data_IF_941119084888
#
_entry.id   IF_941119084888
#
_cell.length_a   1.000
_cell.length_b   1.000
_cell.length_c   1.000
_cell.angle_alpha   90.00
_cell.angle_beta   90.00
_cell.angle_gamma   90.00
#
_symmetry.space_group_name_H-M   'P 1'
#
loop_
_entity.id
_entity.type
_entity.pdbx_description
1 polymer ?
#
# COMPACT_ATOMS: atom_id res chain seq x y z
N UNK A 1 25.22 -9.49 -60.28
CA UNK A 1 24.08 -9.52 -58.71
C UNK A 1 23.20 -8.71 -58.34
N UNK A 2 22.40 -8.96 -59.26
CA UNK A 2 21.08 -8.23 -58.84
C UNK A 2 20.81 -7.89 -56.94
N UNK A 3 20.78 -6.96 -56.87
CA UNK A 3 20.29 -6.65 -55.11
C UNK A 3 18.79 -6.48 -55.32
N UNK A 4 17.87 -7.94 -54.82
CA UNK A 4 17.01 -8.06 -54.51
C UNK A 4 16.24 -6.43 -53.56
N UNK A 5 15.44 -5.82 -53.54
CA UNK A 5 15.14 -4.58 -53.09
C UNK A 5 14.04 -4.90 -52.05
N UNK A 6 13.52 -5.98 -52.30
CA UNK A 6 12.47 -6.38 -51.15
C UNK A 6 13.07 -6.81 -49.73
N UNK A 7 15.00 -7.41 -49.62
CA UNK A 7 15.08 -7.49 -48.47
C UNK A 7 15.53 -6.31 -47.73
N UNK A 8 16.09 -4.82 -47.67
CA UNK A 8 15.68 -3.89 -46.71
C UNK A 8 14.59 -3.70 -46.66
N UNK A 9 13.09 -3.56 -47.76
CA UNK A 9 12.04 -3.29 -46.68
C UNK A 9 11.36 -4.54 -45.51
N UNK A 10 11.75 -5.72 -46.68
CA UNK A 10 11.91 -6.78 -44.99
C UNK A 10 12.57 -6.80 -44.23
N UNK A 11 13.86 -6.15 -43.93
CA UNK A 11 14.41 -5.84 -42.68
C UNK A 11 13.95 -4.96 -41.58
N UNK A 12 13.22 -3.79 -42.46
CA UNK A 12 12.83 -2.63 -42.12
C UNK A 12 11.45 -2.94 -41.21
N UNK A 13 10.87 -3.61 -41.95
CA UNK A 13 9.64 -3.78 -41.41
C UNK A 13 9.23 -5.08 -39.81
N UNK A 14 10.50 -5.98 -40.00
CA UNK A 14 11.20 -6.85 -39.32
C UNK A 14 11.05 -5.88 -38.01
N UNK A 15 12.44 -4.90 -38.45
CA UNK A 15 12.48 -4.07 -37.17
C UNK A 15 11.44 -2.85 -36.05
N UNK A 16 10.16 -2.58 -36.92
CA UNK A 16 9.12 -2.21 -36.60
C UNK A 16 8.47 -3.24 -35.88
N UNK A 17 8.20 -4.76 -36.54
CA UNK A 17 7.36 -5.66 -35.58
C UNK A 17 7.94 -6.03 -34.59
N UNK A 18 9.62 -5.83 -33.99
CA UNK A 18 10.20 -6.14 -33.33
C UNK A 18 9.77 -4.28 -31.97
N UNK A 19 10.21 -3.38 -32.41
CA UNK A 19 9.91 -2.00 -31.91
C UNK A 19 8.17 -2.15 -31.28
N UNK A 20 7.54 -2.45 -31.87
CA UNK A 20 5.70 -2.69 -31.53
C UNK A 20 5.62 -3.49 -30.46
N UNK A 21 6.67 -4.71 -30.84
CA UNK A 21 6.23 -5.48 -29.57
C UNK A 21 7.44 -5.59 -28.35
N UNK A 22 8.24 -4.84 -28.48
CA UNK A 22 9.01 -4.13 -26.88
C UNK A 22 8.13 -3.46 -26.32
N UNK A 23 8.29 -2.51 -27.33
CA UNK A 23 6.93 -1.27 -26.73
C UNK A 23 5.84 -1.80 -26.03
N UNK A 24 5.04 -2.93 -26.42
CA UNK A 24 3.46 -3.71 -26.08
C UNK A 24 4.20 -3.87 -24.70
N UNK A 25 5.74 -5.30 -24.73
CA UNK A 25 6.22 -5.72 -23.67
C UNK A 25 6.14 -4.63 -22.29
N UNK A 26 7.16 -3.32 -22.46
CA UNK A 26 7.21 -2.50 -21.66
C UNK A 26 6.02 -2.16 -21.01
N UNK A 27 4.96 -1.56 -21.86
CA UNK A 27 3.51 -1.24 -21.14
C UNK A 27 2.79 -2.32 -20.44
N UNK A 28 3.06 -3.46 -20.82
CA UNK A 28 2.56 -4.82 -20.18
C UNK A 28 3.31 -4.67 -18.89
N UNK A 29 4.04 -4.53 -18.75
CA UNK A 29 5.33 -4.80 -17.36
C UNK A 29 5.05 -3.42 -16.25
N UNK A 30 4.94 -2.12 -17.14
CA UNK A 30 4.63 -1.26 -16.54
C UNK A 30 3.09 -1.21 -15.94
N UNK A 31 2.12 -1.94 -16.66
CA UNK A 31 0.55 -1.86 -15.74
C UNK A 31 0.60 -3.02 -14.70
N UNK A 32 1.73 -3.87 -14.48
CA UNK A 32 1.86 -5.09 -13.46
C UNK A 32 2.07 -4.32 -12.14
N UNK A 33 3.05 -3.48 -12.11
CA UNK A 33 3.77 -2.76 -11.10
C UNK A 33 2.46 -1.70 -10.65
N UNK A 34 1.49 -1.52 -10.83
CA UNK A 34 0.91 -0.52 -10.57
C UNK A 34 -0.44 -1.15 -10.33
N UNK A 35 -0.71 -2.21 -9.97
CA UNK A 35 -1.78 -2.93 -9.27
C UNK A 35 -1.04 -3.47 -8.18
N UNK A 36 -2.19 -2.58 -6.87
CA UNK A 36 -2.05 -3.21 -5.80
C UNK A 36 -1.74 -4.32 -5.00
N UNK A 37 -1.13 -4.82 -4.01
CA UNK A 37 -1.09 -6.05 -3.74
C UNK A 37 -2.24 -6.44 -3.17
N UNK A 38 -2.54 -7.61 -3.63
CA UNK A 38 -3.97 -7.95 -2.62
C UNK A 38 -4.48 -8.35 -1.33
N UNK A 39 -5.34 -8.00 -1.15
CA UNK A 39 -5.85 -7.92 0.20
C UNK A 39 -5.44 -9.51 0.94
N UNK A 40 -5.09 -9.65 2.34
CA UNK A 40 -4.78 -10.33 3.17
C UNK A 40 -5.06 -10.31 4.64
N UNK A 41 -5.08 -11.31 5.39
CA UNK A 41 -5.58 -11.66 6.52
C UNK A 41 -4.45 -10.88 7.93
N UNK A 42 -4.63 -9.84 8.80
CA UNK A 42 -3.74 -9.47 9.60
C UNK A 42 -4.21 -9.92 10.90
N UNK A 43 -3.84 -10.29 12.00
CA UNK A 43 -4.46 -10.62 13.26
C UNK A 43 -3.52 -9.62 13.91
N UNK A 44 -4.53 -9.22 14.81
CA UNK A 44 -4.24 -8.33 15.68
C UNK A 44 -4.37 -9.20 17.03
N UNK A 45 -3.47 -8.90 18.18
CA UNK A 45 -3.31 -9.72 19.29
C UNK A 45 -3.86 -8.46 20.00
N UNK A 46 -5.34 -8.64 20.78
CA UNK A 46 -5.53 -7.68 21.83
C UNK A 46 -5.44 -8.79 23.02
N UNK A 47 -6.17 -7.47 24.36
CA UNK A 47 -6.06 -8.47 25.39
C UNK A 47 -7.54 -8.92 25.59
N UNK A 48 -8.32 -9.30 24.61
CA UNK A 48 -9.20 -9.94 24.77
C UNK A 48 -9.45 -11.05 23.95
N UNK A 49 -8.57 -10.87 23.08
CA UNK A 49 -8.48 -11.84 22.29
C UNK A 49 -7.33 -11.59 20.50
N UNK A 50 -7.00 -12.82 20.10
CA UNK A 50 -7.01 -12.50 18.78
C UNK A 50 -8.47 -11.99 17.43
N UNK A 51 -7.93 -10.87 16.75
CA UNK A 51 -8.76 -10.56 16.19
C UNK A 51 -8.29 -10.43 14.74
N UNK A 52 -9.03 -10.80 13.52
CA UNK A 52 -8.76 -11.14 12.43
C UNK A 52 -9.47 -10.05 11.79
N UNK A 53 -8.28 -9.28 10.77
CA UNK A 53 -8.51 -8.12 9.98
C UNK A 53 -8.20 -8.50 8.47
N UNK A 54 -9.49 -8.33 7.33
CA UNK A 54 -9.40 -8.20 5.56
C UNK A 54 -8.72 -7.42 5.51
N UNK A 55 -7.03 -7.07 5.79
CA UNK A 55 -6.14 -5.80 5.40
C UNK A 55 -5.46 -5.45 4.18
N UNK A 56 -4.59 -4.76 3.21
CA UNK A 56 -4.15 -4.78 2.54
C UNK A 56 -2.26 -4.17 3.06
N UNK A 57 -1.35 -5.37 3.36
CA UNK A 57 0.12 -4.59 3.76
C UNK A 57 0.52 -4.01 2.76
N UNK A 58 1.18 -2.84 2.80
CA UNK A 58 2.06 -1.69 2.34
C UNK A 58 3.12 -1.68 2.47
N UNK A 59 4.18 -1.93 1.84
CA UNK A 59 5.59 -1.57 2.13
C UNK A 59 6.83 -0.43 0.87
N UNK A 60 5.66 -0.61 0.40
CA UNK A 60 6.33 0.68 -1.14
C UNK A 60 5.31 2.59 -0.50
N UNK A 61 6.52 3.35 -0.66
CA UNK A 61 5.85 4.39 -0.40
C UNK A 61 5.08 4.98 -1.45
N UNK A 62 4.82 4.59 -2.81
CA UNK A 62 3.89 4.92 -3.72
C UNK A 62 2.20 4.23 -2.88
N UNK A 63 2.62 2.82 -2.66
CA UNK A 63 1.18 3.04 -1.64
C UNK A 63 0.79 3.40 -0.82
N UNK A 64 1.59 4.35 0.31
CA UNK A 64 1.09 4.76 1.30
C UNK A 64 0.52 6.22 0.75
N UNK A 65 0.00 6.73 -0.39
CA UNK A 65 -0.70 7.70 -1.12
C UNK A 65 -1.60 7.60 -1.23
N UNK A 66 -2.41 6.67 -0.71
CA UNK A 66 -3.76 6.17 -0.54
C UNK A 66 -4.31 5.72 0.41
N UNK A 67 -4.66 6.51 1.60
CA UNK A 67 -5.25 5.69 2.91
C UNK A 67 -6.70 4.93 2.89
N UNK A 68 -7.24 4.92 3.71
CA UNK A 68 -8.34 3.70 3.66
C UNK A 68 -9.63 4.88 3.28
N UNK A 69 -9.47 5.89 3.75
CA UNK A 69 -10.96 6.72 3.79
C UNK A 69 -11.20 7.27 2.31
N UNK A 70 -9.71 7.13 1.10
CA UNK A 70 -9.96 7.38 0.21
C UNK A 70 -10.15 6.52 -0.67
N UNK A 71 -10.41 4.60 -0.24
CA UNK A 71 -10.40 3.71 -1.55
C UNK A 71 -11.89 3.19 -1.13
N UNK A 72 -12.18 2.70 -2.81
CA UNK A 72 -13.23 2.51 -3.01
C UNK A 72 -13.52 0.75 -2.49
N UNK A 73 -12.16 0.52 -2.06
CA UNK A 73 -12.56 -1.05 -2.13
C UNK A 73 -12.70 -1.50 -0.73
N UNK A 74 -13.53 -2.68 -0.44
CA UNK A 74 -13.89 -3.48 1.08
C UNK A 74 -12.94 -3.68 1.98
N UNK A 75 -12.00 -2.96 2.53
CA UNK A 75 -10.78 -2.79 3.25
C UNK A 75 -11.71 -2.79 4.62
N UNK A 76 -10.97 -3.92 5.35
CA UNK A 76 -11.20 -3.35 7.23
C UNK A 76 -10.14 -2.81 7.77
N UNK A 77 -9.06 -2.70 6.82
CA UNK A 77 -7.72 -2.35 7.39
C UNK A 77 -6.40 -2.26 6.38
N UNK A 78 -5.60 -1.50 6.38
CA UNK A 78 -4.37 -0.58 6.01
C UNK A 78 -3.20 -1.24 6.74
N UNK A 79 -1.79 -2.32 6.61
CA UNK A 79 -0.95 -1.98 7.04
C UNK A 79 0.49 -1.52 6.44
N UNK A 80 0.62 -0.30 6.65
CA UNK A 80 1.56 -0.04 6.15
C UNK A 80 2.98 -0.38 7.35
N UNK A 81 4.24 -0.98 6.29
CA UNK A 81 5.51 -1.03 7.12
C UNK A 81 6.82 -0.21 6.07
N UNK A 82 7.22 0.54 7.20
CA UNK A 82 8.45 1.44 7.09
C UNK A 82 9.49 0.61 7.10
N UNK A 83 10.41 0.68 6.24
CA UNK A 83 12.04 -0.21 5.78
C UNK A 83 12.62 0.42 7.43
N UNK A 84 12.52 1.46 7.08
CA UNK A 84 13.48 2.52 8.28
C UNK A 84 12.26 3.33 8.95
N UNK A 85 12.67 3.48 10.16
CA UNK A 85 11.89 4.52 11.76
C UNK A 85 11.90 5.79 11.13
N UNK A 86 10.55 6.33 10.72
CA UNK A 86 10.22 7.12 10.82
C UNK A 86 9.02 7.83 11.79
N UNK A 87 8.85 9.12 11.73
CA UNK A 87 8.57 10.16 12.81
C UNK A 87 7.05 10.75 11.59
N UNK A 88 7.09 10.70 10.67
CA UNK A 88 6.09 11.20 9.89
C UNK A 88 5.02 11.43 9.97
N UNK A 89 4.08 12.69 10.04
CA UNK A 89 2.70 12.86 10.07
C UNK A 89 1.80 12.43 9.37
N UNK A 90 1.05 11.68 9.79
CA UNK A 90 -0.38 10.96 9.54
C UNK A 90 -1.68 12.31 8.99
N UNK A 91 -2.12 12.02 7.70
CA UNK A 91 -2.87 13.28 7.85
C UNK A 91 -4.46 12.14 7.38
N UNK A 92 -5.56 12.77 7.37
CA UNK A 92 -6.43 11.99 7.06
C UNK A 92 -7.63 12.85 5.99
N UNK A 93 -6.66 13.69 5.19
CA UNK A 93 -7.14 14.66 4.07
C UNK A 93 -8.02 13.77 3.06
N UNK A 94 -8.88 14.53 2.79
CA UNK A 94 -10.09 13.34 1.98
C UNK A 94 -10.54 12.47 2.06
N UNK A 95 -10.49 11.87 3.45
CA UNK A 95 -11.12 10.92 4.00
C UNK A 95 -12.15 11.29 4.22
N UNK A 96 -13.80 10.23 3.93
CA UNK A 96 -15.15 9.67 4.20
C UNK A 96 -15.46 9.69 5.05
N UNK A 97 -14.71 9.22 6.17
CA UNK A 97 -14.94 8.43 7.17
C UNK A 97 -14.18 8.62 8.31
N UNK A 98 -14.34 8.54 9.59
CA UNK A 98 -13.00 8.63 11.11
C UNK A 98 -12.34 6.89 10.73
N UNK A 99 -10.88 7.01 11.24
CA UNK A 99 -10.47 6.05 11.34
C UNK A 99 -9.89 6.09 13.04
N UNK A 100 -9.34 5.26 13.09
CA UNK A 100 -8.08 4.36 13.66
C UNK A 100 -7.13 4.26 13.62
N UNK A 101 -5.75 5.27 14.07
CA UNK A 101 -4.35 4.49 13.46
C UNK A 101 -3.78 4.23 14.80
N UNK A 102 -2.88 3.13 14.24
CA UNK A 102 -2.03 2.73 15.42
C UNK A 102 -0.89 2.80 15.28
N UNK A 103 0.29 3.32 15.38
CA UNK A 103 1.81 3.11 15.15
C UNK A 103 2.70 2.14 16.08
N UNK A 104 3.11 2.02 15.31
CA UNK A 104 3.74 0.54 15.44
C UNK A 104 5.13 0.23 16.05
N UNK A 105 6.23 -0.48 16.17
CA UNK A 105 7.57 -0.64 16.41
C UNK A 105 7.77 -1.46 15.25
N UNK A 106 9.13 -1.98 15.56
CA UNK A 106 9.76 -3.48 14.38
C UNK A 106 8.80 -4.77 14.61
N UNK A 107 8.78 -4.75 15.82
CA UNK A 107 7.79 -5.90 16.17
C UNK A 107 6.32 -6.26 16.03
N UNK A 108 5.77 -4.77 15.69
CA UNK A 108 4.43 -5.01 15.33
C UNK A 108 3.80 -4.51 17.07
N UNK A 109 4.28 -4.18 18.01
CA UNK A 109 3.73 -3.95 19.21
C UNK A 109 2.96 -2.26 18.74
N UNK A 110 2.15 -1.78 19.32
CA UNK A 110 1.47 -0.49 19.46
C UNK A 110 1.90 -0.03 20.09
N UNK A 111 2.36 1.42 19.25
CA UNK A 111 3.15 2.28 20.48
C UNK A 111 1.73 3.43 20.67
N UNK A 112 1.64 3.65 19.93
CA UNK A 112 0.29 4.58 19.92
C UNK A 112 -0.55 4.66 19.03
N UNK A 113 -1.76 4.50 19.90
CA UNK A 113 -3.37 4.77 19.05
C UNK A 113 -3.54 6.03 19.29
N UNK A 114 -4.59 6.83 17.93
CA UNK A 114 -5.28 8.00 17.41
C UNK A 114 -6.82 7.91 17.19
N UNK A 115 -7.47 8.61 17.23
CA UNK A 115 -8.44 8.41 16.33
C UNK A 115 -8.33 9.66 15.59
N UNK A 116 -8.71 9.64 14.25
CA UNK A 116 -8.50 10.90 13.31
C UNK A 116 -9.86 11.01 12.44
N UNK A 117 -10.25 12.33 12.63
CA UNK A 117 -11.74 12.56 11.83
C UNK A 117 -11.22 13.18 10.60
N UNK A 118 -11.82 13.18 9.57
CA UNK A 118 -11.72 13.58 8.19
C UNK A 118 -10.89 14.90 8.23
N UNK A 119 -9.97 15.25 7.23
CA UNK A 119 -9.23 16.16 7.20
C UNK A 119 -8.37 17.02 8.66
N UNK A 120 -7.92 15.87 9.64
CA UNK A 120 -7.21 16.21 10.50
C UNK A 120 -5.83 15.84 10.18
N UNK A 121 -4.85 16.11 10.79
CA UNK A 121 -3.59 15.58 10.77
C UNK A 121 -2.86 15.52 12.09
N UNK A 122 -2.44 14.36 12.52
CA UNK A 122 -1.63 13.93 13.37
C UNK A 122 0.14 13.35 12.91
N UNK A 123 0.39 14.49 14.10
CA UNK A 123 2.03 13.96 14.63
C UNK A 123 2.40 12.41 15.30
N UNK A 124 3.09 11.39 15.24
CA UNK A 124 2.83 10.71 16.36
C UNK A 124 4.07 10.83 17.42
N UNK A 125 4.72 11.67 17.65
CA UNK A 125 5.05 12.46 18.85
C UNK A 125 6.20 10.96 19.38
N UNK A 126 6.27 10.34 18.18
CA UNK A 126 7.53 9.15 18.28
C UNK A 126 7.86 8.42 17.18
N UNK A 127 9.35 8.01 17.08
CA UNK A 127 9.43 7.34 15.58
C UNK A 127 8.66 5.78 15.47
N UNK A 128 8.30 5.35 14.55
CA UNK A 128 8.24 3.64 14.67
C UNK A 128 8.14 3.27 12.85
N UNK A 129 7.94 1.89 13.01
CA UNK A 129 8.30 1.11 11.56
C UNK A 129 6.62 0.34 11.06
N UNK A 130 5.71 0.61 11.65
CA UNK A 130 4.59 0.63 11.32
C UNK A 130 3.44 1.40 11.01
N UNK A 131 2.69 1.33 10.77
CA UNK A 131 1.07 1.81 11.11
C UNK A 131 0.28 1.14 10.38
N UNK A 132 -0.65 0.74 12.01
CA UNK A 132 -2.35 0.23 11.20
C UNK A 132 -3.51 1.02 11.08
N UNK A 133 -4.19 1.36 9.88
CA UNK A 133 -5.13 2.24 9.96
C UNK A 133 -6.40 1.26 10.02
N UNK A 134 -7.26 1.70 10.87
CA UNK A 134 -8.71 0.68 10.84
C UNK A 134 -10.05 1.56 10.81
N UNK A 135 -11.29 1.42 10.18
CA UNK A 135 -11.88 2.06 10.28
C UNK A 135 -12.34 2.06 11.77
N UNK A 136 -12.73 3.29 12.29
CA UNK A 136 -13.57 3.93 13.42
C UNK A 136 -14.68 2.30 14.01
N UNK A 137 -14.64 1.89 14.97
CA UNK A 137 -15.86 1.01 15.87
C UNK A 137 -15.64 -0.14 15.33
N UNK A 138 -14.32 -0.83 14.50
CA UNK A 138 -14.16 -1.80 14.23
C UNK A 138 -13.29 -3.04 15.25
N UNK A 139 -12.99 -2.05 15.54
CA UNK A 139 -11.46 -3.19 16.92
C UNK A 139 -11.09 -1.78 17.51
N UNK A 140 -10.99 -2.30 19.49
CA UNK A 140 -10.64 -1.07 20.05
C UNK A 140 -8.99 -1.78 20.24
N UNK A 141 -8.08 -0.58 20.05
CA UNK A 141 -6.59 -0.40 19.59
C UNK A 141 -6.12 0.06 21.01
N UNK A 142 -4.78 -0.76 21.50
CA UNK A 142 -4.76 -0.30 22.95
C UNK A 142 -3.13 -0.01 22.69
N UNK A 143 -2.37 0.80 23.32
CA UNK A 143 -0.82 0.66 23.62
C UNK A 143 -0.50 -0.64 23.94
N UNK A 144 0.28 -1.59 23.67
CA UNK A 144 0.73 -2.72 23.85
C UNK A 144 0.23 -3.87 23.20
N UNK A 145 -0.75 -4.11 22.44
CA UNK A 145 -1.11 -5.07 21.22
C UNK A 145 -0.48 -5.36 20.11
N UNK A 146 -0.24 -6.04 19.56
CA UNK A 146 0.37 -6.68 18.83
C UNK A 146 0.04 -6.68 17.13
N UNK A 147 0.47 -6.22 16.25
CA UNK A 147 0.20 -6.98 14.94
C UNK A 147 0.53 -7.97 14.28
N UNK A 148 0.43 -8.47 13.94
CA UNK A 148 1.50 -9.54 13.18
C UNK A 148 0.27 -9.83 11.35
N UNK A 149 1.47 -9.64 10.53
CA UNK A 149 0.66 -9.80 8.99
C UNK A 149 0.54 -10.93 8.08
#
# INVERSE_FOLDING_TARGET
MERNPLFPLVGFALLIVLSLLSFTGYLLAARRLQTPPPPQTVTVLTQEGPHTLKARVIRSPEGQARGLGVRREELEALLYLFPQATDRSFTAEGYRFPVVVAFLDAQGQVLRVARLEPGERLSPGTAYRGLLEVREGLLELRPGDRVVP
#
